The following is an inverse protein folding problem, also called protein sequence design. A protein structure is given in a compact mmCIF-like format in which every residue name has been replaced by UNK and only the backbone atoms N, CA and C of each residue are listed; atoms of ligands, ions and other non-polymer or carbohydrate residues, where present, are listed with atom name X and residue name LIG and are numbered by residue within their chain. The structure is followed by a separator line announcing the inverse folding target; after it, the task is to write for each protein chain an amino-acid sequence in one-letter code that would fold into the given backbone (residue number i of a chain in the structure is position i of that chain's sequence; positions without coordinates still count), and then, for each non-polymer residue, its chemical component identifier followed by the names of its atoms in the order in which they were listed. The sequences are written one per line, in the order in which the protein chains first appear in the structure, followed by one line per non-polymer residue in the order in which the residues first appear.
data_IF_770979700195
#
_entry.id   IF_770979700195
#
_cell.length_a   1.000
_cell.length_b   1.000
_cell.length_c   1.000
_cell.angle_alpha   90.00
_cell.angle_beta   90.00
_cell.angle_gamma   90.00
#
_symmetry.space_group_name_H-M   'P 1'
#
loop_
_entity.id
_entity.type
_entity.pdbx_description
1 polymer ?
#
# COMPACT_ATOMS: atom_id res chain seq x y z
N UNK A 1 -14.93 -24.54 -29.46
CA UNK A 1 -13.58 -24.24 -28.95
C UNK A 1 -12.92 -22.99 -28.69
N UNK A 2 -13.23 -22.58 -27.39
CA UNK A 2 -12.83 -21.39 -26.75
C UNK A 2 -12.23 -20.28 -27.90
N UNK A 3 -12.90 -18.83 -28.19
CA UNK A 3 -12.39 -17.68 -27.93
C UNK A 3 -11.80 -17.48 -26.55
N UNK A 4 -10.28 -17.74 -26.92
CA UNK A 4 -9.85 -17.03 -25.90
C UNK A 4 -10.09 -16.03 -25.35
N UNK A 5 -10.84 -15.23 -24.86
CA UNK A 5 -10.71 -13.56 -24.31
C UNK A 5 -9.74 -13.11 -24.39
N UNK A 6 -9.42 -12.22 -24.57
CA UNK A 6 -7.79 -11.34 -24.39
C UNK A 6 -8.13 -10.46 -23.50
N UNK A 7 -8.36 -10.24 -22.05
CA UNK A 7 -8.37 -9.67 -20.88
C UNK A 7 -7.34 -8.68 -20.94
N UNK A 8 -6.03 -8.82 -21.38
CA UNK A 8 -5.10 -8.40 -20.85
C UNK A 8 -4.11 -7.88 -22.39
N UNK A 9 -3.78 -6.54 -22.90
CA UNK A 9 -3.15 -5.79 -23.95
C UNK A 9 -1.80 -5.11 -23.60
N UNK A 10 -0.52 -5.98 -24.28
CA UNK A 10 0.29 -5.11 -24.16
C UNK A 10 0.70 -4.43 -25.17
N UNK A 11 1.55 -3.28 -25.28
CA UNK A 11 2.19 -2.33 -25.97
C UNK A 11 3.47 -1.94 -26.20
N UNK A 12 4.61 -2.31 -26.48
CA UNK A 12 5.42 -1.72 -26.71
C UNK A 12 5.46 -0.61 -27.69
N UNK A 13 5.54 0.55 -27.31
CA UNK A 13 5.82 2.26 -28.41
C UNK A 13 6.87 2.89 -28.20
N UNK A 14 6.97 2.69 -29.47
CA UNK A 14 8.30 4.18 -29.47
C UNK A 14 7.57 4.97 -31.01
N UNK A 15 7.92 6.35 -30.22
CA UNK A 15 8.01 7.68 -30.87
C UNK A 15 8.61 6.97 -32.55
N UNK A 16 7.71 7.46 -32.93
CA UNK A 16 7.89 7.66 -34.68
C UNK A 16 9.47 8.44 -35.06
N UNK A 17 9.46 9.78 -33.93
CA UNK A 17 11.05 10.72 -34.27
C UNK A 17 11.90 9.86 -33.75
N UNK A 18 11.43 8.65 -33.23
CA UNK A 18 13.27 8.30 -32.38
C UNK A 18 13.47 7.43 -33.53
N UNK A 19 13.18 6.45 -34.85
CA UNK A 19 13.54 5.71 -35.93
C UNK A 19 13.92 6.91 -36.67
N UNK A 20 14.92 7.01 -36.42
CA UNK A 20 16.42 7.63 -37.58
C UNK A 20 17.34 6.55 -37.70
N UNK A 21 18.42 6.88 -39.19
CA UNK A 21 19.13 6.07 -38.80
C UNK A 21 20.42 6.62 -38.14
N UNK A 22 20.54 7.47 -37.12
CA UNK A 22 21.40 8.36 -36.53
C UNK A 22 21.15 7.79 -34.92
N UNK A 23 19.91 7.35 -35.25
CA UNK A 23 19.32 7.02 -33.30
C UNK A 23 20.30 5.73 -33.02
N UNK A 24 21.10 5.92 -31.54
CA UNK A 24 21.82 4.46 -31.08
C UNK A 24 20.98 4.22 -30.43
N UNK A 25 21.27 2.80 -30.28
CA UNK A 25 19.90 1.65 -29.83
C UNK A 25 19.93 2.10 -27.90
N UNK A 26 21.07 2.75 -27.39
CA UNK A 26 20.64 3.46 -25.83
C UNK A 26 19.86 4.62 -26.01
N UNK A 27 20.05 5.03 -27.02
CA UNK A 27 18.27 6.50 -27.20
C UNK A 27 17.32 5.52 -27.16
N UNK A 28 17.04 4.61 -28.46
CA UNK A 28 15.83 4.33 -29.10
C UNK A 28 15.43 3.41 -27.34
N UNK A 29 16.14 2.75 -26.63
CA UNK A 29 15.72 2.25 -25.04
C UNK A 29 15.42 3.42 -24.06
N UNK A 30 15.75 4.23 -24.19
CA UNK A 30 14.87 5.61 -23.39
C UNK A 30 13.57 6.27 -24.02
N UNK A 31 13.53 6.03 -24.99
CA UNK A 31 12.15 6.29 -26.05
C UNK A 31 11.08 5.28 -26.15
N UNK A 32 12.01 3.90 -25.58
CA UNK A 32 10.65 2.74 -25.44
C UNK A 32 9.81 2.58 -24.52
N UNK A 33 8.14 2.52 -24.53
CA UNK A 33 7.27 2.95 -23.73
C UNK A 33 7.00 1.52 -23.43
N UNK A 34 6.29 1.38 -22.22
CA UNK A 34 5.25 -0.35 -22.21
C UNK A 34 4.08 0.50 -21.24
N UNK A 35 2.79 -0.22 -22.35
CA UNK A 35 1.90 0.06 -21.67
C UNK A 35 0.95 -1.24 -22.00
N UNK A 36 0.04 -1.46 -20.57
CA UNK A 36 -0.64 -2.49 -20.16
C UNK A 36 -2.19 -2.00 -20.33
N UNK A 37 -3.16 -2.51 -20.69
CA UNK A 37 -4.41 -1.83 -20.53
C UNK A 37 -5.01 -3.66 -20.37
N UNK A 38 -5.29 -3.38 -19.26
CA UNK A 38 -6.60 -4.46 -19.07
C UNK A 38 -8.47 -4.30 -19.12
N UNK A 39 -9.05 -4.98 -20.21
CA UNK A 39 -10.03 -4.98 -20.55
C UNK A 39 -11.36 -5.57 -19.37
N UNK A 40 -11.80 -4.44 -19.04
CA UNK A 40 -12.60 -4.43 -17.67
C UNK A 40 -14.19 -4.43 -18.01
N UNK A 41 -14.20 -4.35 -19.08
CA UNK A 41 -15.67 -4.09 -19.67
C UNK A 41 -16.90 -4.88 -19.15
N UNK A 42 -16.04 -6.13 -19.12
CA UNK A 42 -16.99 -7.83 -18.89
C UNK A 42 -17.11 -8.75 -18.11
N UNK A 43 -17.27 -7.90 -16.85
CA UNK A 43 -16.60 -8.42 -15.57
C UNK A 43 -17.39 -9.54 -14.92
N UNK A 44 -18.55 -9.93 -15.76
CA UNK A 44 -18.98 -11.56 -15.95
C UNK A 44 -18.60 -12.25 -16.27
N UNK A 45 -17.41 -12.11 -17.46
CA UNK A 45 -17.08 -13.55 -18.68
C UNK A 45 -16.37 -14.31 -17.35
N UNK A 46 -16.41 -15.74 -18.26
CA UNK A 46 -15.15 -16.82 -17.54
C UNK A 46 -13.71 -16.14 -18.07
N UNK A 47 -13.15 -16.42 -16.47
CA UNK A 47 -12.10 -16.27 -16.84
C UNK A 47 -11.39 -14.70 -16.32
N UNK A 48 -12.50 -14.07 -16.17
CA UNK A 48 -12.34 -12.49 -15.90
C UNK A 48 -10.82 -12.76 -14.35
N UNK A 49 -11.28 -13.21 -13.53
CA UNK A 49 -10.26 -12.91 -12.46
C UNK A 49 -8.85 -13.69 -12.33
N UNK A 50 -8.75 -14.71 -13.48
CA UNK A 50 -7.56 -15.10 -13.65
C UNK A 50 -6.98 -14.10 -14.48
N UNK A 51 -8.03 -13.18 -15.50
CA UNK A 51 -7.25 -11.64 -16.15
C UNK A 51 -6.82 -11.06 -15.58
N UNK A 52 -7.63 -10.70 -14.45
CA UNK A 52 -6.88 -9.44 -13.16
C UNK A 52 -6.29 -10.18 -12.23
N UNK A 53 -5.62 -11.44 -12.42
CA UNK A 53 -4.53 -11.59 -11.32
C UNK A 53 -3.42 -11.85 -12.28
N UNK A 54 -3.27 -12.28 -14.06
CA UNK A 54 -2.35 -12.12 -14.41
C UNK A 54 -2.06 -10.63 -14.81
N UNK A 55 -3.06 -9.54 -14.65
CA UNK A 55 -3.15 -8.11 -15.01
C UNK A 55 -1.70 -7.70 -13.93
N UNK A 56 -2.51 -8.11 -12.89
CA UNK A 56 -1.85 -7.41 -11.57
C UNK A 56 -0.22 -8.00 -11.55
N UNK A 57 0.29 -8.98 -11.75
CA UNK A 57 1.15 -9.96 -11.98
C UNK A 57 2.33 -9.28 -12.52
N UNK A 58 1.73 -9.17 -13.92
CA UNK A 58 2.37 -8.47 -15.05
C UNK A 58 2.93 -6.44 -14.64
N UNK A 59 1.39 -6.03 -14.14
CA UNK A 59 2.05 -4.42 -13.03
C UNK A 59 2.99 -4.25 -11.86
N UNK A 60 3.28 -5.93 -11.35
CA UNK A 60 3.98 -5.69 -10.06
C UNK A 60 5.09 -5.84 -10.67
N UNK A 61 5.26 -6.68 -12.27
CA UNK A 61 6.66 -7.49 -12.79
C UNK A 61 7.73 -6.09 -13.78
N UNK A 62 6.72 -5.38 -14.11
CA UNK A 62 6.84 -4.30 -15.43
C UNK A 62 6.86 -2.96 -13.98
N UNK A 63 6.99 -2.59 -12.94
CA UNK A 63 6.25 -1.32 -12.85
C UNK A 63 7.84 -0.54 -12.75
N UNK A 64 8.49 -1.59 -12.52
CA UNK A 64 10.29 -0.51 -11.96
C UNK A 64 10.82 -0.18 -13.90
N UNK A 65 10.31 -0.77 -14.70
CA UNK A 65 10.71 -0.08 -15.77
C UNK A 65 10.35 1.57 -16.28
N UNK A 66 11.47 1.96 -16.44
CA UNK A 66 11.52 3.34 -16.71
C UNK A 66 10.17 3.73 -18.29
N UNK A 67 9.01 4.50 -17.36
CA UNK A 67 7.88 4.70 -18.25
C UNK A 67 7.46 3.75 -18.79
N UNK A 68 6.97 2.87 -18.01
CA UNK A 68 5.70 2.09 -17.98
C UNK A 68 4.35 2.93 -17.32
N UNK A 69 2.94 2.35 -17.94
CA UNK A 69 2.12 2.52 -17.92
C UNK A 69 1.01 1.79 -18.14
N UNK A 70 0.11 1.86 -16.78
CA UNK A 70 -1.22 1.14 -16.68
C UNK A 70 -2.67 1.35 -17.78
N UNK A 71 -3.30 0.73 -17.42
CA UNK A 71 -5.02 1.66 -17.61
C UNK A 71 -5.72 0.63 -17.69
N UNK A 72 -6.85 0.38 -17.68
CA UNK A 72 -8.78 -0.33 -18.03
C UNK A 72 -9.20 0.05 -18.87
N UNK A 73 -9.92 -0.37 -19.81
CA UNK A 73 -10.63 0.07 -20.84
C UNK A 73 -11.82 1.11 -20.04
N UNK A 74 -12.49 0.62 -19.01
CA UNK A 74 -13.57 1.75 -18.23
C UNK A 74 -12.34 2.80 -18.05
N UNK A 75 -11.25 3.20 -17.24
CA UNK A 75 -10.36 4.44 -16.79
C UNK A 75 -10.26 4.87 -17.46
N UNK A 76 -10.15 4.67 -19.24
CA UNK A 76 -9.79 6.08 -20.55
C UNK A 76 -11.05 6.23 -20.75
N UNK A 77 -12.08 5.60 -20.84
CA UNK A 77 -13.41 6.50 -21.02
C UNK A 77 -13.93 7.03 -19.65
N UNK A 78 -13.96 7.26 -18.66
CA UNK A 78 -13.88 7.87 -17.55
C UNK A 78 -13.75 9.37 -18.01
N UNK A 79 -14.15 10.23 -17.10
CA UNK A 79 -13.36 11.95 -17.45
C UNK A 79 -12.45 11.54 -15.85
N UNK A 80 -11.60 12.11 -16.62
CA UNK A 80 -10.29 12.09 -15.88
C UNK A 80 -10.96 13.35 -14.76
N UNK A 81 -10.66 12.93 -13.26
CA UNK A 81 -10.78 14.29 -12.56
C UNK A 81 -9.62 14.66 -12.36
N UNK A 82 -9.12 15.97 -13.03
CA UNK A 82 -8.11 16.59 -12.92
C UNK A 82 -7.45 16.26 -11.60
N UNK A 83 -6.79 15.20 -11.38
CA UNK A 83 -5.74 15.58 -10.22
C UNK A 83 -4.80 16.58 -10.19
N UNK A 84 -4.79 17.43 -9.62
CA UNK A 84 -3.90 18.27 -9.84
C UNK A 84 -2.32 17.55 -8.84
N UNK A 85 -1.73 16.74 -9.17
CA UNK A 85 -0.96 16.36 -8.88
C UNK A 85 -0.10 17.38 -8.76
N UNK A 86 0.35 18.08 -7.85
CA UNK A 86 1.03 19.23 -7.02
C UNK A 86 2.13 18.22 -6.98
N UNK A 87 3.15 17.75 -7.55
CA UNK A 87 4.55 17.22 -7.08
C UNK A 87 4.86 18.60 -6.82
N UNK A 88 4.74 18.81 -5.82
CA UNK A 88 5.73 19.58 -4.68
C UNK A 88 6.87 19.72 -4.87
N UNK A 89 8.12 20.12 -5.90
CA UNK A 89 9.39 20.13 -5.99
C UNK A 89 10.01 21.30 -5.00
N UNK A 90 8.95 21.40 -3.28
CA UNK A 90 9.20 22.35 -3.24
C UNK A 90 9.42 21.14 -1.58
N UNK A 91 10.21 21.09 -0.83
CA UNK A 91 9.52 20.56 0.61
C UNK A 91 8.66 21.78 1.51
N UNK A 92 7.74 21.32 2.24
CA UNK A 92 6.79 22.38 2.50
C UNK A 92 7.58 22.06 4.13
N UNK A 93 7.95 23.30 4.57
CA UNK A 93 8.13 22.92 6.21
C UNK A 93 7.64 22.27 6.73
N UNK A 94 7.49 21.08 6.79
CA UNK A 94 6.76 20.11 7.62
C UNK A 94 6.97 20.14 9.10
N UNK A 95 6.15 20.95 9.65
CA UNK A 95 6.02 21.46 11.17
C UNK A 95 6.51 19.94 12.01
N UNK A 96 7.64 20.77 12.51
CA UNK A 96 8.25 19.59 13.62
C UNK A 96 7.20 18.14 13.76
N UNK A 97 7.88 17.16 13.07
CA UNK A 97 7.00 16.09 13.12
C UNK A 97 7.65 15.60 14.03
N UNK A 98 7.80 14.81 15.01
CA UNK A 98 8.14 14.16 15.55
C UNK A 98 8.72 12.73 15.11
N UNK A 99 10.21 12.38 14.93
CA UNK A 99 10.90 12.02 13.50
C UNK A 99 10.46 10.52 13.67
N UNK A 100 10.09 10.20 14.60
CA UNK A 100 9.05 8.58 15.24
C UNK A 100 7.89 8.38 14.33
N UNK A 101 7.00 9.67 13.56
CA UNK A 101 5.77 9.47 12.87
C UNK A 101 5.96 9.93 11.37
N UNK A 102 7.38 10.59 11.12
CA UNK A 102 7.75 10.55 9.64
C UNK A 102 7.24 9.65 8.83
N UNK A 103 7.70 8.16 9.14
CA UNK A 103 7.81 7.08 8.27
C UNK A 103 5.92 6.89 7.91
N UNK A 104 5.45 6.72 8.73
CA UNK A 104 3.67 6.73 9.10
C UNK A 104 2.92 7.63 8.26
N UNK A 105 3.44 8.85 8.08
CA UNK A 105 3.12 9.53 7.24
C UNK A 105 3.19 9.82 5.96
N UNK A 106 4.84 9.76 5.59
CA UNK A 106 5.21 9.65 4.00
C UNK A 106 4.56 8.75 3.14
N UNK A 107 4.91 7.19 3.92
CA UNK A 107 4.03 6.19 3.12
C UNK A 107 2.60 5.76 3.62
N UNK A 108 1.94 6.98 4.10
CA UNK A 108 0.66 6.65 4.21
C UNK A 108 -0.45 5.33 5.15
N UNK A 109 0.49 4.91 5.71
CA UNK A 109 0.14 3.62 7.17
C UNK A 109 -0.84 3.67 7.47
N UNK A 110 -1.53 4.62 7.87
CA UNK A 110 -2.41 5.68 8.63
C UNK A 110 -3.10 6.91 8.24
N UNK A 111 -4.21 7.06 8.45
CA UNK A 111 -4.75 8.09 8.13
C UNK A 111 -4.91 9.11 8.97
N UNK A 112 -4.90 10.18 8.47
CA UNK A 112 -4.73 11.86 9.15
C UNK A 112 -5.79 11.38 10.65
N UNK A 113 -6.84 10.66 10.31
CA UNK A 113 -7.59 10.82 11.37
C UNK A 113 -7.32 9.99 12.57
N UNK A 114 -6.77 8.78 12.23
CA UNK A 114 -5.70 7.88 13.04
C UNK A 114 -4.86 8.63 13.98
N UNK A 115 -3.78 9.05 12.72
CA UNK A 115 -2.70 9.54 13.69
C UNK A 115 -3.35 11.00 14.51
N UNK A 116 -4.07 11.57 13.98
CA UNK A 116 -4.86 12.66 15.06
C UNK A 116 -5.50 12.22 16.54
N UNK A 117 -5.81 11.10 16.01
CA UNK A 117 -6.50 10.26 17.20
C UNK A 117 -5.53 9.62 18.62
N UNK A 118 -4.27 9.08 17.76
CA UNK A 118 -2.97 8.37 18.62
C UNK A 118 -2.55 9.02 19.23
N UNK A 119 -2.06 10.81 18.81
CA UNK A 119 -1.40 11.53 19.60
C UNK A 119 -2.69 12.60 20.62
N UNK A 120 -3.78 12.00 20.25
CA UNK A 120 -4.89 13.32 20.95
C UNK A 120 -4.54 12.48 21.82
N UNK A 121 -4.42 10.90 22.75
CA UNK A 121 -4.35 10.01 23.58
C UNK A 121 -2.59 9.84 24.51
N UNK A 122 -1.92 11.16 23.15
CA UNK A 122 -0.50 10.77 24.08
C UNK A 122 0.05 10.28 23.66
N UNK A 123 -0.28 9.04 22.71
CA UNK A 123 0.72 8.03 22.20
C UNK A 123 1.53 8.42 21.52
N UNK A 124 2.62 8.05 21.34
CA UNK A 124 4.04 7.78 20.66
C UNK A 124 3.86 6.98 19.10
N UNK A 125 4.54 7.57 18.22
CA UNK A 125 4.33 6.47 17.20
C UNK A 125 4.71 4.85 17.38
N UNK A 126 3.51 4.34 16.59
CA UNK A 126 3.45 2.87 16.88
C UNK A 126 4.78 2.36 16.11
N UNK A 127 5.03 1.08 16.04
CA UNK A 127 5.65 0.08 15.29
C UNK A 127 4.32 -0.86 14.75
N UNK A 128 4.71 -0.38 13.49
CA UNK A 128 3.28 -1.06 12.63
C UNK A 128 3.82 -2.33 12.04
N UNK A 129 2.82 -3.27 12.40
CA UNK A 129 3.18 -4.52 11.64
C UNK A 129 4.26 -6.04 12.79
N UNK A 130 3.84 -5.49 14.18
CA UNK A 130 4.71 -5.81 15.42
C UNK A 130 4.91 -7.61 15.60
N UNK A 131 5.98 -8.11 14.91
CA UNK A 131 6.58 -9.44 14.90
C UNK A 131 6.59 -10.05 16.11
N UNK A 132 5.39 -10.87 17.26
CA UNK A 132 5.85 -11.06 18.85
C UNK A 132 6.19 -12.57 18.45
N UNK A 133 7.73 -12.86 18.79
CA UNK A 133 9.01 -13.82 18.44
C UNK A 133 8.17 -14.90 19.92
N UNK A 134 8.74 -16.24 19.83
CA UNK A 134 9.32 -16.88 20.81
C UNK A 134 10.24 -17.10 21.47
N UNK A 135 10.71 -17.95 22.31
CA UNK A 135 12.52 -18.12 22.46
C UNK A 135 13.46 -18.12 21.83
N UNK A 136 12.70 -19.33 20.49
CA UNK A 136 13.65 -19.71 19.74
C UNK A 136 13.73 -18.68 18.34
N UNK A 137 13.50 -17.57 18.21
CA UNK A 137 13.22 -16.52 17.63
C UNK A 137 12.11 -16.41 16.19
N UNK A 138 11.06 -17.60 16.12
CA UNK A 138 9.71 -17.78 15.85
C UNK A 138 9.00 -16.96 15.90
N UNK A 139 8.13 -16.41 14.46
CA UNK A 139 7.05 -15.35 14.73
C UNK A 139 5.52 -16.10 14.92
N UNK A 140 5.20 -15.85 16.06
CA UNK A 140 4.03 -16.70 16.65
C UNK A 140 2.81 -15.79 16.73
N UNK A 141 3.13 -14.33 16.64
CA UNK A 141 1.92 -13.68 16.92
C UNK A 141 2.29 -12.12 15.95
N UNK A 142 1.40 -11.46 15.33
CA UNK A 142 1.59 -10.09 14.65
C UNK A 142 0.59 -8.86 15.62
N UNK A 143 0.91 -7.74 15.62
CA UNK A 143 0.36 -6.53 15.90
C UNK A 143 -0.31 -5.87 15.02
N UNK A 144 -1.14 -5.30 14.79
CA UNK A 144 -1.42 -4.26 13.31
C UNK A 144 -0.43 -2.51 14.05
N UNK A 145 -0.64 -2.36 15.26
CA UNK A 145 0.28 -1.28 15.82
C UNK A 145 0.63 -1.72 17.53
N UNK A 146 2.03 -1.36 17.48
CA UNK A 146 2.81 -1.83 18.63
C UNK A 146 3.45 -0.57 19.58
N UNK A 147 3.56 -0.66 20.84
CA UNK A 147 3.89 0.28 21.56
C UNK A 147 5.13 -0.71 22.52
N UNK A 148 6.28 -1.06 22.06
CA UNK A 148 6.97 -2.11 22.33
C UNK A 148 7.76 -1.92 23.86
N UNK A 149 8.03 -0.80 24.34
CA UNK A 149 9.02 -0.47 25.32
C UNK A 149 7.52 -0.47 26.74
N UNK A 150 6.15 -0.14 26.08
CA UNK A 150 5.33 0.11 27.32
C UNK A 150 4.49 -1.67 27.43
N UNK A 151 4.52 -2.61 26.27
CA UNK A 151 4.57 -3.59 25.77
C UNK A 151 2.68 -3.48 25.70
N UNK A 152 2.25 -2.52 24.90
CA UNK A 152 0.95 -2.41 24.45
C UNK A 152 0.84 -2.68 22.80
N UNK A 153 -0.42 -3.59 23.09
CA UNK A 153 -0.68 -3.97 21.14
C UNK A 153 -2.19 -3.94 21.51
N UNK A 154 -2.41 -3.16 19.85
CA UNK A 154 -3.56 -3.08 19.52
C UNK A 154 -3.55 -4.02 17.94
N UNK A 155 -4.68 -5.00 18.05
CA UNK A 155 -5.21 -5.76 17.36
C UNK A 155 -6.47 -5.83 16.40
N UNK A 156 -6.56 -5.79 15.10
CA UNK A 156 -7.58 -4.92 14.44
C UNK A 156 -8.81 -6.47 14.19
N UNK A 157 -8.46 -6.96 14.03
CA UNK A 157 -8.70 -8.74 13.40
C UNK A 157 -8.75 -9.59 13.54
N UNK A 158 -7.36 -10.17 14.21
CA UNK A 158 -7.42 -11.39 14.37
C UNK A 158 -7.17 -11.47 16.15
N UNK A 159 -7.95 -12.12 16.81
CA UNK A 159 -8.48 -12.49 18.21
C UNK A 159 -7.78 -13.00 18.54
N UNK A 160 -7.35 -14.35 17.72
CA UNK A 160 -6.40 -15.45 18.09
C UNK A 160 -4.56 -15.06 18.71
N UNK A 161 -4.44 -13.81 18.77
CA UNK A 161 -2.95 -13.52 18.80
C UNK A 161 -3.26 -12.63 20.37
N UNK A 162 -4.57 -12.25 20.61
CA UNK A 162 -4.80 -11.79 21.95
C UNK A 162 -4.04 -12.72 23.09
N UNK A 163 -4.19 -13.74 23.14
CA UNK A 163 -3.60 -14.78 23.95
C UNK A 163 -2.08 -15.20 24.14
N UNK A 164 -1.75 -14.82 22.64
CA UNK A 164 -0.03 -14.92 22.75
C UNK A 164 0.39 -13.52 23.50
N UNK A 165 0.04 -12.44 23.19
CA UNK A 165 0.22 -11.49 23.58
C UNK A 165 0.08 -11.05 24.90
N UNK A 166 -0.52 -11.58 25.20
CA UNK A 166 -1.35 -11.29 26.88
C UNK A 166 0.03 -12.30 28.08
N UNK A 167 0.10 -13.55 27.55
CA UNK A 167 0.68 -14.11 28.10
C UNK A 167 2.31 -14.18 28.43
N UNK A 168 2.71 -13.50 27.70
CA UNK A 168 3.65 -12.67 27.53
C UNK A 168 3.96 -11.26 28.30
N UNK A 169 2.68 -11.10 28.90
CA UNK A 169 2.52 -9.82 29.57
C UNK A 169 2.67 -8.23 28.85
N UNK A 170 2.17 -8.79 27.47
CA UNK A 170 1.45 -7.25 26.80
C UNK A 170 -0.07 -6.63 27.42
N UNK A 171 -0.17 -5.50 27.22
CA UNK A 171 -1.35 -4.70 27.28
C UNK A 171 -1.85 -5.01 26.09
N UNK A 172 -3.37 -5.60 25.93
CA UNK A 172 -3.97 -5.91 24.26
C UNK A 172 -5.55 -5.31 24.24
N UNK A 173 -5.25 -4.48 23.15
CA UNK A 173 -6.73 -4.18 23.13
C UNK A 173 -7.56 -4.78 21.51
N UNK A 174 -8.66 -4.53 21.18
CA UNK A 174 -8.53 -5.89 19.80
C UNK A 174 -10.38 -4.80 19.74
N UNK A 175 -10.02 -4.51 17.99
CA UNK A 175 -10.90 -3.89 17.36
C UNK A 175 -10.31 -2.31 16.51
N UNK A 176 -10.68 -1.87 15.67
CA UNK A 176 -10.43 -0.69 14.68
C UNK A 176 -9.81 0.39 15.50
N UNK A 177 -9.36 1.28 15.11
CA UNK A 177 -8.38 2.48 15.79
C UNK A 177 -9.48 3.32 16.03
N UNK A 178 -10.24 3.37 17.17
CA UNK A 178 -11.11 4.30 17.74
C UNK A 178 -11.10 4.29 19.13
N UNK A 179 -11.87 5.55 20.32
CA UNK A 179 -12.10 6.39 20.96
C UNK A 179 -11.96 4.95 21.93
N UNK A 180 -12.84 4.23 21.80
CA UNK A 180 -12.88 2.69 22.51
C UNK A 180 -12.38 1.66 23.35
N UNK A 181 -11.28 1.37 21.45
CA UNK A 181 -10.01 0.62 21.14
C UNK A 181 -9.19 1.27 22.41
N UNK A 182 -8.56 2.69 22.19
CA UNK A 182 -7.83 3.16 22.67
C UNK A 182 -7.71 3.79 24.22
N UNK A 183 -8.98 3.60 24.82
CA UNK A 183 -8.80 3.56 26.24
C UNK A 183 -8.94 2.22 26.90
N UNK A 184 -8.97 1.30 26.28
CA UNK A 184 -8.50 0.02 26.91
C UNK A 184 -6.86 -0.29 26.35
N UNK A 185 -6.43 0.36 25.75
CA UNK A 185 -4.79 0.61 25.74
C UNK A 185 -4.19 1.01 26.66
N UNK A 186 -4.89 2.20 26.99
CA UNK A 186 -4.09 3.20 27.66
C UNK A 186 -4.18 3.17 29.32
N UNK A 187 -4.62 1.51 30.06
CA UNK A 187 -4.93 1.76 31.23
C UNK A 187 -6.14 2.40 32.16
N UNK A 188 -6.78 3.35 31.06
CA UNK A 188 -7.32 4.21 31.73
C UNK A 188 -9.14 3.72 32.28
N UNK A 189 -8.65 2.77 33.69
CA UNK A 189 -9.99 2.96 34.25
C UNK A 189 -10.21 4.09 35.00
N UNK A 190 -11.67 4.39 34.72
CA UNK A 190 -12.27 5.63 35.11
C UNK A 190 -13.40 4.97 35.73
#
# INVERSE_FOLDING_TARGET
CNSSQQFIELASVLPQQAIKPTTSVAQMRRWLRLHICFDDRYTQDDGYEAGLNGFWRLVNLLQFLPDMTFTSRKAVHLPQESVDTKVSATPEAVPETDESWAEIIEFGLLSAEEIALLQSHSLSAPTLGYELQNDEGEIIAEADLAWPSQKWALIIDNQEFIPLFTTRGWHVAFGPIDENTLQHLSGGDK
#
